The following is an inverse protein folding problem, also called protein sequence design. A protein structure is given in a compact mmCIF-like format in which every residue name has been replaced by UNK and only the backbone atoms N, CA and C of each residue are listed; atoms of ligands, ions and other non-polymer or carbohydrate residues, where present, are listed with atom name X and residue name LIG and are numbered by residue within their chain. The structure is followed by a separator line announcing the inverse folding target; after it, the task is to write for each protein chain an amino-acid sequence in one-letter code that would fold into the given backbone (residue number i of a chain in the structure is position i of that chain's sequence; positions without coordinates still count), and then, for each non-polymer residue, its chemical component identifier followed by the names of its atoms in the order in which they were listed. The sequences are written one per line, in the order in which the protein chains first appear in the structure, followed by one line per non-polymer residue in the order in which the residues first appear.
data_IF_371424759398
#
_entry.id   IF_371424759398
#
_cell.length_a   1.000
_cell.length_b   1.000
_cell.length_c   1.000
_cell.angle_alpha   90.00
_cell.angle_beta   90.00
_cell.angle_gamma   90.00
#
_symmetry.space_group_name_H-M   'P 1'
#
loop_
_entity.id
_entity.type
_entity.pdbx_description
1 polymer ?
#
# COMPACT_ATOMS: atom_id res chain seq x y z
N UNK A 1 12.11 -52.59 18.65
CA UNK A 1 13.32 -51.32 19.44
C UNK A 1 12.25 -50.07 19.65
N UNK A 2 10.79 -50.07 18.96
CA UNK A 2 10.05 -48.85 19.50
C UNK A 2 8.80 -49.16 20.91
N UNK A 3 9.09 -50.67 21.18
CA UNK A 3 8.14 -51.04 22.10
C UNK A 3 8.45 -50.59 23.19
N UNK A 4 9.78 -49.06 23.94
CA UNK A 4 10.25 -48.64 25.25
C UNK A 4 9.79 -47.50 25.01
N UNK A 5 9.11 -46.90 24.23
CA UNK A 5 8.23 -44.83 24.38
C UNK A 5 7.54 -45.32 25.12
N UNK A 6 7.38 -44.45 26.61
CA UNK A 6 6.54 -44.30 27.61
C UNK A 6 5.37 -43.20 26.38
N UNK A 7 4.32 -43.37 27.17
CA UNK A 7 3.03 -42.44 26.83
C UNK A 7 3.39 -41.01 26.29
N UNK A 8 4.10 -40.66 27.13
CA UNK A 8 4.69 -39.17 27.39
C UNK A 8 5.68 -38.64 26.39
N UNK A 9 6.67 -39.66 25.90
CA UNK A 9 7.43 -39.66 24.97
C UNK A 9 6.29 -39.38 23.02
N UNK A 10 5.89 -39.83 22.96
CA UNK A 10 4.46 -40.13 22.09
C UNK A 10 3.89 -38.53 22.33
N UNK A 11 3.47 -38.28 23.56
CA UNK A 11 2.69 -36.84 22.95
C UNK A 11 3.65 -35.83 22.94
N UNK A 12 5.09 -35.70 23.30
CA UNK A 12 6.25 -34.93 23.06
C UNK A 12 6.43 -35.06 21.66
N UNK A 13 6.68 -36.23 20.79
CA UNK A 13 6.60 -36.50 19.41
C UNK A 13 5.45 -35.47 18.48
N UNK A 14 4.10 -35.93 19.33
CA UNK A 14 2.89 -35.31 18.63
C UNK A 14 2.76 -33.84 18.89
N UNK A 15 3.35 -33.18 19.66
CA UNK A 15 3.38 -31.78 19.96
C UNK A 15 4.85 -31.14 18.99
N UNK A 16 5.84 -31.65 18.81
CA UNK A 16 7.10 -31.17 17.87
C UNK A 16 6.32 -31.68 16.70
N UNK A 17 5.48 -32.36 16.20
CA UNK A 17 5.01 -32.71 14.83
C UNK A 17 3.84 -31.99 14.63
N UNK A 18 2.96 -31.37 15.83
CA UNK A 18 1.80 -30.15 15.29
C UNK A 18 2.57 -28.80 14.93
N UNK A 19 3.78 -28.80 15.95
CA UNK A 19 4.24 -27.50 15.96
C UNK A 19 5.01 -27.04 14.59
N UNK A 20 6.09 -28.16 13.98
CA UNK A 20 6.51 -28.32 12.69
C UNK A 20 6.06 -27.64 11.81
N UNK A 21 4.48 -28.33 11.62
CA UNK A 21 3.27 -28.36 10.53
C UNK A 21 2.90 -26.94 10.86
N UNK A 22 2.49 -26.39 11.70
CA UNK A 22 2.09 -25.31 11.98
C UNK A 22 3.06 -23.71 11.41
N UNK A 23 4.06 -24.05 11.81
CA UNK A 23 5.29 -23.50 11.06
C UNK A 23 5.50 -23.40 9.34
N UNK A 24 5.37 -24.93 9.00
CA UNK A 24 5.70 -25.28 7.44
C UNK A 24 4.12 -24.80 7.14
N UNK A 25 2.94 -24.59 7.40
CA UNK A 25 1.68 -23.92 7.12
C UNK A 25 1.87 -22.36 7.05
N UNK A 26 2.62 -21.65 8.27
CA UNK A 26 2.80 -20.04 8.38
C UNK A 26 3.50 -19.77 7.07
N UNK A 27 4.90 -20.35 6.72
CA UNK A 27 6.03 -20.00 6.01
C UNK A 27 5.94 -20.57 4.68
N UNK A 28 4.88 -21.34 4.01
CA UNK A 28 3.28 -21.48 2.62
C UNK A 28 2.67 -20.26 2.67
N UNK A 29 2.04 -19.65 3.68
CA UNK A 29 0.99 -18.75 3.46
C UNK A 29 1.93 -17.54 3.09
N UNK A 30 3.02 -17.21 3.58
CA UNK A 30 3.63 -15.94 3.50
C UNK A 30 4.46 -16.23 2.31
N UNK A 31 5.09 -17.27 1.82
CA UNK A 31 5.69 -17.35 0.69
C UNK A 31 4.61 -17.37 -0.41
N UNK A 32 3.30 -17.98 -0.65
CA UNK A 32 1.95 -17.61 -1.75
C UNK A 32 1.70 -16.89 -1.57
N UNK A 33 1.52 -15.81 -0.09
CA UNK A 33 1.65 -14.33 -0.58
C UNK A 33 1.91 -13.37 -0.89
N UNK A 34 3.35 -13.83 -0.57
CA UNK A 34 4.82 -13.05 -1.78
C UNK A 34 4.64 -13.33 -3.44
N UNK A 35 4.84 -14.53 -3.20
CA UNK A 35 4.62 -14.69 -5.00
C UNK A 35 3.15 -14.38 -5.56
N UNK A 36 1.89 -14.67 -4.96
CA UNK A 36 1.05 -13.34 -5.83
C UNK A 36 0.99 -12.18 -6.13
N UNK A 37 1.55 -11.68 -4.82
CA UNK A 37 2.13 -9.88 -4.88
C UNK A 37 2.84 -9.69 -5.90
N UNK A 38 4.57 -10.67 -6.46
CA UNK A 38 5.02 -10.39 -7.28
C UNK A 38 4.46 -10.72 -8.39
N UNK A 39 3.17 -12.18 -8.95
CA UNK A 39 2.93 -12.18 -9.76
C UNK A 39 1.90 -10.52 -10.26
N UNK A 40 1.11 -10.24 -9.52
CA UNK A 40 0.44 -8.96 -9.91
C UNK A 40 1.44 -7.85 -10.24
N UNK A 41 2.61 -7.82 -9.40
CA UNK A 41 3.25 -6.29 -9.98
C UNK A 41 3.85 -6.88 -11.45
N UNK A 42 4.28 -8.17 -11.93
CA UNK A 42 4.65 -8.53 -13.14
C UNK A 42 3.56 -8.90 -14.26
N UNK A 43 2.80 -8.71 -13.93
CA UNK A 43 1.42 -8.85 -14.53
C UNK A 43 0.78 -7.23 -15.16
N UNK A 44 1.20 -6.18 -14.65
CA UNK A 44 1.25 -4.70 -14.29
C UNK A 44 1.71 -4.62 -16.08
N UNK A 45 1.06 -3.62 -16.95
CA UNK A 45 1.42 -3.25 -17.97
C UNK A 45 0.93 -1.66 -18.00
N UNK A 46 1.91 -0.98 -18.04
CA UNK A 46 1.88 0.39 -17.89
C UNK A 46 1.05 1.22 -18.88
N UNK A 47 1.36 0.50 -20.30
CA UNK A 47 0.53 0.92 -21.58
C UNK A 47 -0.85 0.92 -21.65
N UNK A 48 -1.62 -0.26 -20.96
CA UNK A 48 -2.77 -0.62 -20.79
C UNK A 48 -3.60 0.97 -20.51
N UNK A 49 -3.07 1.53 -19.20
CA UNK A 49 -3.49 3.29 -18.68
C UNK A 49 -3.22 4.02 -19.50
N UNK A 50 -4.34 4.63 -20.02
CA UNK A 50 -4.53 6.12 -20.65
C UNK A 50 -4.75 6.89 -19.22
N UNK A 51 -3.32 8.25 -19.84
CA UNK A 51 -2.84 9.19 -18.77
C UNK A 51 -3.97 9.93 -17.73
N UNK A 52 -4.27 10.04 -16.64
CA UNK A 52 -5.28 10.83 -16.55
C UNK A 52 -5.17 12.02 -16.17
N UNK A 53 -5.69 13.21 -16.39
CA UNK A 53 -5.67 14.40 -16.56
C UNK A 53 -6.66 15.10 -15.11
N UNK A 54 -6.13 14.94 -14.27
CA UNK A 54 -6.77 15.92 -13.10
C UNK A 54 -6.82 17.26 -13.15
N UNK A 55 -7.78 18.22 -12.80
CA UNK A 55 -7.69 19.59 -13.25
C UNK A 55 -6.53 20.45 -12.61
N UNK A 56 -5.29 20.98 -13.40
CA UNK A 56 -4.42 21.02 -13.03
C UNK A 56 -4.20 21.84 -11.78
N UNK A 57 -5.17 22.93 -11.26
CA UNK A 57 -5.66 23.47 -10.09
C UNK A 57 -5.86 22.77 -8.71
N UNK A 58 -5.90 22.05 -9.08
CA UNK A 58 -5.76 20.16 -7.82
C UNK A 58 -4.61 19.96 -7.62
N UNK A 59 -3.85 20.13 -8.49
CA UNK A 59 -1.99 19.51 -8.44
C UNK A 59 -1.30 20.10 -7.55
N UNK A 60 -0.96 19.33 -6.59
CA UNK A 60 -0.17 20.22 -5.77
C UNK A 60 1.60 20.01 -6.48
N UNK A 61 2.30 20.42 -6.92
CA UNK A 61 3.80 20.70 -7.44
C UNK A 61 5.21 20.83 -6.99
N UNK A 62 4.52 22.09 -5.46
CA UNK A 62 5.65 22.19 -5.18
C UNK A 62 5.74 22.07 -3.25
N UNK A 63 5.04 21.02 -3.06
CA UNK A 63 5.36 20.39 -2.15
C UNK A 63 6.12 19.04 -1.51
N UNK A 64 6.72 19.06 -0.36
CA UNK A 64 7.16 18.47 0.27
C UNK A 64 6.32 16.81 0.22
N UNK A 65 6.64 15.56 0.03
CA UNK A 65 6.21 14.12 0.18
C UNK A 65 6.09 13.68 1.33
N UNK A 66 7.15 14.30 2.13
CA UNK A 66 8.07 13.75 2.88
C UNK A 66 6.85 12.85 4.61
N UNK A 67 7.03 12.16 4.72
CA UNK A 67 6.50 11.46 5.43
C UNK A 67 5.33 10.08 5.59
N UNK A 68 4.22 10.27 6.46
CA UNK A 68 3.49 8.93 6.78
C UNK A 68 2.43 8.76 6.08
N UNK A 69 2.11 8.25 4.50
CA UNK A 69 0.86 8.15 3.99
C UNK A 69 -0.11 6.88 4.28
N UNK A 70 -1.30 6.99 4.52
CA UNK A 70 -1.91 5.94 5.09
C UNK A 70 -3.16 6.03 3.86
N UNK A 71 -3.63 4.59 3.60
CA UNK A 71 -5.00 4.39 2.73
C UNK A 71 -5.71 3.38 3.74
N UNK A 72 -7.16 3.99 4.11
CA UNK A 72 -7.80 3.37 5.32
C UNK A 72 -8.60 2.58 4.83
N UNK A 73 -8.71 1.41 4.15
CA UNK A 73 -10.10 0.74 3.77
C UNK A 73 -11.23 0.02 5.02
N UNK A 74 -10.43 -0.53 5.75
CA UNK A 74 -11.11 -0.87 7.03
C UNK A 74 -10.34 -1.03 8.22
N UNK A 75 -11.04 -1.83 9.49
CA UNK A 75 -10.52 -1.56 10.68
C UNK A 75 -8.98 -2.85 10.56
N UNK A 76 -8.78 -3.82 9.83
CA UNK A 76 -8.23 -4.22 9.80
C UNK A 76 -7.11 -4.16 8.60
N UNK A 77 -7.54 -3.64 7.54
CA UNK A 77 -6.85 -3.38 6.02
C UNK A 77 -6.48 -2.14 6.08
N UNK A 78 -5.07 -2.42 5.84
CA UNK A 78 -4.71 -0.69 5.26
C UNK A 78 -3.04 -1.18 4.16
N UNK A 79 -3.15 0.26 3.39
CA UNK A 79 -1.49 0.48 2.91
C UNK A 79 -1.09 1.65 3.36
N UNK A 80 0.50 1.68 3.79
CA UNK A 80 1.25 2.90 4.31
C UNK A 80 2.44 3.06 2.83
N UNK A 81 2.24 4.26 2.87
CA UNK A 81 3.75 4.53 1.71
C UNK A 81 4.06 5.99 2.91
N UNK A 82 5.52 5.60 3.02
CA UNK A 82 6.63 6.01 4.26
C UNK A 82 7.68 7.01 2.61
N UNK A 83 7.59 8.56 3.24
CA UNK A 83 8.57 8.82 1.80
C UNK A 83 9.48 9.63 2.51
N UNK A 84 10.59 9.06 2.60
CA UNK A 84 11.93 9.48 2.79
C UNK A 84 12.64 10.64 1.73
N UNK A 85 13.29 11.71 2.01
CA UNK A 85 13.41 12.48 0.86
C UNK A 85 14.59 11.98 0.83
N UNK A 86 15.49 11.71 -0.42
CA UNK A 86 17.04 11.12 -0.89
C UNK A 86 18.12 12.20 -0.77
N UNK A 87 18.70 12.05 0.02
CA UNK A 87 20.34 13.12 0.70
C UNK A 87 20.61 13.44 -0.44
N UNK A 88 20.68 12.40 -2.02
CA UNK A 88 21.55 12.98 -2.68
C UNK A 88 20.63 13.04 -3.94
N UNK A 89 19.52 14.03 -3.43
CA UNK A 89 18.40 14.59 -4.74
C UNK A 89 17.77 15.77 -4.35
N UNK A 90 18.05 16.58 -5.31
CA UNK A 90 17.72 18.09 -5.30
C UNK A 90 15.82 18.28 -5.16
N UNK A 91 15.18 17.50 -4.07
CA UNK A 91 13.96 17.60 -3.36
C UNK A 91 12.76 16.44 -4.02
N UNK A 92 13.07 16.71 -5.34
CA UNK A 92 12.18 15.53 -6.11
C UNK A 92 12.39 13.95 -6.03
N UNK A 93 13.30 13.63 -6.03
CA UNK A 93 13.34 12.09 -5.12
C UNK A 93 13.69 11.57 -4.04
N UNK A 94 12.92 10.16 -3.69
CA UNK A 94 12.13 9.76 -2.28
C UNK A 94 12.08 8.86 -2.13
N UNK A 95 13.03 8.08 -1.29
CA UNK A 95 13.26 6.37 -0.96
C UNK A 95 11.22 6.51 -0.21
N UNK A 96 11.02 5.19 -0.50
CA UNK A 96 9.60 5.09 -0.27
C UNK A 96 9.29 3.58 0.13
N UNK A 97 8.90 3.86 1.57
CA UNK A 97 8.71 2.21 2.06
C UNK A 97 7.05 2.13 2.10
N UNK A 98 6.82 0.96 1.32
CA UNK A 98 5.60 0.81 0.56
C UNK A 98 5.20 -0.32 1.98
N UNK A 99 3.83 -0.69 2.63
CA UNK A 99 3.60 -1.71 3.36
C UNK A 99 1.98 -1.60 3.30
N UNK A 100 1.77 -3.01 3.39
CA UNK A 100 0.36 -3.81 2.97
C UNK A 100 -0.02 -4.64 3.61
N UNK A 101 -0.82 -4.58 4.29
CA UNK A 101 -1.71 -6.32 5.03
C UNK A 101 -3.16 -6.05 5.01
N UNK A 102 -3.69 -7.62 5.11
CA UNK A 102 -4.73 -7.64 5.65
C UNK A 102 -4.70 -8.34 6.45
N UNK A 103 -6.20 -9.16 7.28
CA UNK A 103 -5.79 -10.53 8.15
C UNK A 103 -5.42 -11.26 7.26
N UNK A 104 -4.58 -11.63 6.21
CA UNK A 104 -4.05 -13.09 6.04
C UNK A 104 -3.27 -12.70 4.94
N UNK A 105 -2.09 -11.67 4.96
CA UNK A 105 -1.25 -11.41 4.10
C UNK A 105 -0.74 -9.74 4.73
N UNK A 106 0.55 -9.92 4.69
CA UNK A 106 1.49 -8.43 4.78
C UNK A 106 2.13 -8.66 3.55
N UNK A 107 2.55 -7.58 3.19
CA UNK A 107 3.74 -7.29 2.03
C UNK A 107 4.63 -5.66 2.67
N UNK A 108 5.42 -5.69 2.19
CA UNK A 108 6.80 -4.42 2.47
C UNK A 108 6.94 -4.69 1.15
N UNK A 109 7.89 -3.40 0.40
CA UNK A 109 8.45 -3.19 -0.21
C UNK A 109 8.98 -1.90 -0.37
N UNK A 110 10.33 -1.81 -0.47
CA UNK A 110 11.03 -0.51 -0.78
C UNK A 110 11.05 -0.17 -2.47
N UNK A 111 10.77 1.18 -2.86
CA UNK A 111 10.79 2.00 -4.02
C UNK A 111 11.59 3.29 -3.84
N UNK A 112 11.64 3.21 -4.86
CA UNK A 112 12.70 4.94 -5.41
C UNK A 112 11.47 5.61 -6.01
N UNK A 113 10.89 7.16 -5.72
CA UNK A 113 10.06 7.95 -6.58
C UNK A 113 10.47 8.88 -6.96
N UNK A 114 10.22 9.67 -8.18
CA UNK A 114 10.27 10.83 -8.65
C UNK A 114 9.14 11.34 -8.46
N UNK A 115 9.28 12.87 -8.01
CA UNK A 115 7.99 13.97 -7.80
C UNK A 115 7.99 14.59 -9.19
N UNK A 116 6.67 15.05 -9.45
CA UNK A 116 7.59 16.17 -10.57
C UNK A 116 5.97 16.38 -11.14
N UNK A 117 5.33 17.82 -11.37
CA UNK A 117 3.95 18.30 -12.01
C UNK A 117 2.93 17.75 -10.63
N UNK A 118 3.15 17.74 -9.39
CA UNK A 118 2.15 17.02 -8.91
C UNK A 118 1.89 15.77 -8.76
N UNK A 119 2.99 14.38 -10.03
CA UNK A 119 2.67 13.18 -10.05
C UNK A 119 3.97 12.71 -9.43
N UNK A 120 3.58 11.34 -8.73
CA UNK A 120 4.82 10.46 -8.28
C UNK A 120 4.62 9.00 -9.13
N UNK A 121 6.27 9.37 -9.95
CA UNK A 121 6.35 8.09 -10.41
C UNK A 121 7.20 7.00 -9.75
N UNK A 122 6.54 5.92 -9.34
CA UNK A 122 7.81 4.90 -8.87
C UNK A 122 8.16 4.14 -9.91
N UNK A 123 9.99 3.74 -9.39
CA UNK A 123 10.78 2.94 -10.52
C UNK A 123 10.27 1.20 -10.61
N UNK A 124 9.53 1.16 -10.07
CA UNK A 124 8.58 -0.34 -10.16
C UNK A 124 6.88 -0.09 -9.20
N UNK A 125 6.73 -0.82 -9.77
CA UNK A 125 5.13 -1.08 -9.22
C UNK A 125 4.65 -1.65 -7.97
N UNK A 126 3.86 -1.06 -7.00
CA UNK A 126 3.11 -1.96 -5.87
C UNK A 126 1.81 -2.68 -6.04
N UNK A 127 1.36 -3.26 -5.02
CA UNK A 127 0.52 -4.24 -5.08
C UNK A 127 -0.33 -3.83 -3.98
N UNK A 128 -1.67 -3.32 -3.58
CA UNK A 128 -2.29 -3.52 -2.54
C UNK A 128 -2.88 -4.69 -2.26
N UNK A 129 -2.49 -5.35 -0.83
CA UNK A 129 -2.84 -6.75 -0.70
C UNK A 129 -4.08 -7.11 -1.51
N UNK A 130 -5.73 -6.23 -1.46
CA UNK A 130 -6.62 -6.43 -1.89
C UNK A 130 -7.02 -5.20 -3.11
N UNK A 131 -6.08 -4.50 -3.90
CA UNK A 131 -6.29 -3.16 -4.22
C UNK A 131 -6.00 -3.50 -5.40
N UNK A 132 -5.37 -2.21 -6.18
CA UNK A 132 -5.35 -2.11 -7.45
C UNK A 132 -3.71 -2.13 -7.14
N UNK A 133 -3.20 -2.70 -9.06
CA UNK A 133 -1.03 -2.51 -9.08
C UNK A 133 -1.06 -0.95 -9.15
N UNK A 134 -0.13 -0.24 -8.69
CA UNK A 134 -0.32 0.95 -9.66
C UNK A 134 1.45 1.41 -9.28
N UNK A 135 1.65 1.97 -10.39
CA UNK A 135 3.06 2.84 -10.59
C UNK A 135 3.43 4.14 -10.60
N UNK A 136 2.11 5.29 -10.37
CA UNK A 136 1.95 6.54 -10.46
C UNK A 136 0.86 6.87 -9.47
N UNK A 137 0.94 7.99 -8.87
CA UNK A 137 0.30 8.59 -8.05
C UNK A 137 0.24 9.89 -8.10
N UNK A 138 -1.15 10.48 -7.88
CA UNK A 138 -1.30 11.94 -8.39
C UNK A 138 -1.38 12.63 -6.82
N UNK A 139 -0.30 13.71 -6.36
CA UNK A 139 -0.66 14.51 -5.15
C UNK A 139 -1.62 15.46 -5.68
N UNK A 140 -2.96 15.53 -4.84
CA UNK A 140 -3.86 16.27 -4.78
C UNK A 140 -4.38 17.31 -3.74
N UNK A 141 -5.31 18.31 -3.86
CA UNK A 141 -5.63 19.17 -2.54
C UNK A 141 -7.22 18.80 -2.98
N UNK A 142 -7.45 18.28 -1.49
CA UNK A 142 -8.90 18.20 -1.44
C UNK A 142 -9.03 18.34 -0.06
N UNK A 143 -10.02 19.78 0.29
CA UNK A 143 -10.23 20.45 0.64
C UNK A 143 -9.23 21.78 1.34
N UNK A 144 -8.67 21.35 2.65
CA UNK A 144 -7.21 22.23 3.28
C UNK A 144 -6.80 20.51 3.25
N UNK A 145 -6.63 19.56 2.76
CA UNK A 145 -6.07 18.06 3.05
C UNK A 145 -5.10 17.86 1.83
N UNK A 146 -3.63 17.40 1.91
CA UNK A 146 -3.42 17.03 0.74
C UNK A 146 -3.33 15.34 0.96
N UNK A 147 -3.90 14.72 -0.23
CA UNK A 147 -4.11 13.49 -0.42
C UNK A 147 -3.23 12.89 -2.13
N UNK A 148 -2.88 11.75 -1.75
CA UNK A 148 -2.26 10.60 -2.81
C UNK A 148 -2.68 9.77 -3.39
N UNK A 149 -3.28 10.35 -4.63
CA UNK A 149 -4.26 9.00 -5.10
C UNK A 149 -3.56 8.00 -6.16
N UNK A 150 -3.88 6.72 -5.88
CA UNK A 150 -3.11 6.00 -7.30
C UNK A 150 -3.42 6.45 -8.37
N UNK A 151 -3.09 6.00 -9.66
CA UNK A 151 -3.28 6.03 -11.01
C UNK A 151 -3.88 4.65 -10.99
N UNK A 152 -4.96 4.53 -10.95
CA UNK A 152 -5.86 3.13 -11.16
C UNK A 152 -6.43 3.25 -12.40
N UNK A 153 -6.33 1.53 -13.15
CA UNK A 153 -7.73 1.24 -14.31
C UNK A 153 -8.78 1.56 -13.84
N UNK A 154 -8.79 3.00 -14.77
CA UNK A 154 -10.65 3.58 -14.54
C UNK A 154 -11.78 2.86 -14.94
N UNK A 155 -12.32 2.53 -13.97
CA UNK A 155 -13.89 2.84 -14.64
C UNK A 155 -14.62 3.45 -14.11
N UNK A 156 -14.15 4.05 -13.12
CA UNK A 156 -14.57 5.33 -11.95
C UNK A 156 -14.06 6.49 -11.77
N UNK A 157 -13.15 7.10 -12.77
CA UNK A 157 -12.88 8.50 -12.76
C UNK A 157 -14.13 9.33 -12.39
N UNK A 158 -15.30 9.73 -12.58
CA UNK A 158 -16.92 9.62 -12.39
C UNK A 158 -16.70 9.99 -10.97
N UNK A 159 -16.76 8.52 -10.57
CA UNK A 159 -17.18 8.23 -8.64
C UNK A 159 -15.92 8.93 -7.76
N UNK A 160 -14.50 8.92 -8.54
CA UNK A 160 -13.57 9.46 -7.64
C UNK A 160 -14.02 10.92 -7.59
N UNK A 161 -14.08 11.81 -8.67
CA UNK A 161 -14.34 13.10 -8.85
C UNK A 161 -16.00 13.41 -7.79
N UNK A 162 -16.76 12.37 -8.23
CA UNK A 162 -17.52 12.55 -7.27
C UNK A 162 -17.57 12.56 -5.26
N UNK A 163 -16.49 11.40 -5.21
CA UNK A 163 -16.05 11.27 -3.94
C UNK A 163 -15.21 12.22 -3.34
N UNK A 164 -14.14 12.93 -4.36
CA UNK A 164 -14.07 14.37 -3.71
C UNK A 164 -14.67 15.52 -3.79
N UNK A 165 -15.76 15.96 -4.59
CA UNK A 165 -16.81 16.74 -4.13
C UNK A 165 -17.64 16.52 -2.66
N UNK A 166 -17.93 15.22 -3.14
CA UNK A 166 -19.03 15.24 -1.61
C UNK A 166 -17.84 15.54 -0.56
N UNK A 167 -16.47 14.73 -0.84
CA UNK A 167 -15.86 15.20 0.82
C UNK A 167 -15.78 16.73 0.97
N UNK A 168 -15.20 17.75 0.01
CA UNK A 168 -15.17 18.80 -0.21
C UNK A 168 -16.53 19.56 0.54
N UNK A 169 -17.77 18.94 -0.10
CA UNK A 169 -19.08 20.00 0.53
C UNK A 169 -19.67 19.44 1.30
N UNK A 170 -19.40 18.26 1.89
CA UNK A 170 -20.27 17.98 3.15
C UNK A 170 -19.27 17.42 4.15
N UNK A 171 -17.90 17.30 3.63
CA UNK A 171 -16.96 17.18 4.72
C UNK A 171 -17.28 14.83 4.65
N UNK A 172 -17.73 14.32 4.07
CA UNK A 172 -18.11 12.97 3.82
C UNK A 172 -16.63 11.98 3.47
N UNK A 173 -15.89 11.94 4.28
CA UNK A 173 -14.09 11.31 3.95
C UNK A 173 -14.79 9.77 2.93
N UNK A 174 -15.63 8.68 3.59
CA UNK A 174 -15.67 7.62 3.55
C UNK A 174 -15.67 7.10 2.16
N UNK A 175 -16.24 7.57 1.50
CA UNK A 175 -15.85 7.04 0.13
C UNK A 175 -14.32 7.08 -0.45
N UNK A 176 -13.86 8.20 -0.14
CA UNK A 176 -12.97 8.32 -0.83
C UNK A 176 -11.65 8.27 -0.13
N UNK A 177 -11.33 7.63 1.43
CA UNK A 177 -10.39 6.65 1.74
C UNK A 177 -9.98 5.78 1.38
N UNK A 178 -11.20 4.95 0.93
CA UNK A 178 -10.85 3.77 0.24
C UNK A 178 -10.21 4.11 -0.71
N UNK A 179 -9.91 5.01 -1.54
CA UNK A 179 -9.27 5.32 -3.16
C UNK A 179 -7.87 5.65 -2.62
N UNK A 180 -7.90 6.73 -1.86
CA UNK A 180 -6.94 7.59 -1.36
C UNK A 180 -5.67 6.67 -0.37
N UNK A 181 -4.55 8.00 -0.73
CA UNK A 181 -3.60 7.58 0.70
C UNK A 181 -3.67 9.18 0.90
N UNK A 182 -3.84 9.50 2.92
CA UNK A 182 -4.25 10.69 3.28
C UNK A 182 -2.86 10.73 4.18
N UNK A 183 -2.16 11.95 4.12
CA UNK A 183 -1.27 12.43 5.25
C UNK A 183 -1.23 12.25 6.61
N UNK A 184 -0.72 11.37 7.16
CA UNK A 184 -0.53 11.42 8.73
C UNK A 184 0.39 12.10 9.26
N UNK A 185 0.30 13.31 9.98
CA UNK A 185 1.19 13.74 10.80
C UNK A 185 0.91 12.91 12.23
N UNK A 186 2.48 12.34 12.22
CA UNK A 186 2.61 11.37 12.89
C UNK A 186 2.86 12.46 14.11
N UNK A 187 1.82 12.86 14.74
CA UNK A 187 1.75 13.25 16.31
C UNK A 187 2.34 12.37 17.38
N UNK A 188 3.39 13.60 17.99
CA UNK A 188 4.18 12.81 18.72
C UNK A 188 4.02 11.77 19.92
N UNK A 189 3.93 10.44 19.34
CA UNK A 189 3.94 9.71 21.03
C UNK A 189 5.76 10.11 21.19
N UNK A 190 5.57 10.73 22.00
CA UNK A 190 7.14 11.12 23.30
C UNK A 190 6.91 10.44 24.28
#
# INVERSE_FOLDING_TARGET
MWSRLRWTDWCAVAAILLILNLLLFQKYADWKSHRQYELRIAAFDQDEFAPWILPAERLVADETLTGRWKRVRRKYDGSTLVFERSSEANGEKYRVEFATHTCTAQHKATRTAEYSGGQVSLDRPVADAIGPVYQRLHCVRVADTKVLIPEIASQDVAALLTAIEEAESRGEWDSLRSLIYVYFRDEGRE
#
